data_IF_628397964905
#
_entry.id   IF_628397964905
#
_cell.length_a   1.000
_cell.length_b   1.000
_cell.length_c   1.000
_cell.angle_alpha   90.00
_cell.angle_beta   90.00
_cell.angle_gamma   90.00
#
_symmetry.space_group_name_H-M   'P 1'
#
loop_
_entity.id
_entity.type
_entity.pdbx_description
1 polymer ?
#
# COMPACT_ATOMS: atom_id res chain seq x y z
N UNK A 1 -12.00 -8.92 7.98
CA UNK A 1 -12.29 -8.37 6.41
C UNK A 1 -10.85 -8.38 6.02
N UNK A 2 -9.74 -8.06 6.66
CA UNK A 2 -8.01 -7.77 5.82
C UNK A 2 -7.74 -9.22 5.52
N UNK A 3 -7.56 -10.01 6.59
CA UNK A 3 -6.93 -11.31 6.49
C UNK A 3 -7.72 -12.22 4.87
N UNK A 4 -8.95 -12.04 4.94
CA UNK A 4 -9.57 -12.48 3.53
C UNK A 4 -9.58 -11.92 2.43
N UNK A 5 -9.40 -10.24 2.81
CA UNK A 5 -9.26 -9.51 1.39
C UNK A 5 -7.46 -9.91 0.83
N UNK A 6 -6.30 -10.14 1.89
CA UNK A 6 -5.15 -10.53 1.37
C UNK A 6 -4.92 -11.57 0.81
N UNK A 7 -6.05 -12.58 1.76
CA UNK A 7 -6.23 -14.27 1.06
C UNK A 7 -6.68 -14.47 -0.54
N UNK A 8 -7.58 -13.54 -0.86
CA UNK A 8 -8.46 -13.54 -2.11
C UNK A 8 -7.13 -13.22 -3.00
N UNK A 9 -6.54 -11.30 -2.24
CA UNK A 9 -5.40 -10.82 -3.71
C UNK A 9 -4.68 -11.90 -3.78
N UNK A 10 -4.07 -12.60 -3.04
CA UNK A 10 -2.22 -13.94 -3.56
C UNK A 10 -2.96 -14.06 -4.47
N UNK A 11 -3.43 -14.48 -5.39
CA UNK A 11 -3.78 -15.30 -6.76
C UNK A 11 -3.37 -14.43 -7.88
N UNK A 12 -3.47 -13.02 -7.00
CA UNK A 12 -3.84 -12.04 -8.66
C UNK A 12 -2.21 -11.12 -8.14
N UNK A 13 -1.98 -10.87 -7.10
CA UNK A 13 -1.14 -9.66 -6.89
C UNK A 13 0.38 -10.08 -6.35
N UNK A 14 1.05 -9.53 -6.17
CA UNK A 14 2.25 -9.80 -5.04
C UNK A 14 2.16 -8.77 -3.69
N UNK A 15 1.98 -8.82 -2.98
CA UNK A 15 2.11 -8.11 -1.74
C UNK A 15 3.06 -8.14 -1.09
N UNK A 16 3.09 -6.72 -0.42
CA UNK A 16 4.50 -6.39 0.60
C UNK A 16 3.57 -5.80 1.83
N UNK A 17 4.65 -6.02 2.73
CA UNK A 17 4.34 -4.63 4.09
C UNK A 17 5.51 -3.54 3.53
N UNK A 18 4.98 -2.57 4.52
CA UNK A 18 6.31 -1.53 4.54
C UNK A 18 5.55 -0.67 5.66
N UNK A 19 5.95 -1.20 6.39
CA UNK A 19 5.68 -0.23 7.77
C UNK A 19 6.95 0.64 8.96
N UNK A 20 6.44 1.58 9.34
CA UNK A 20 6.95 2.44 10.28
C UNK A 20 6.96 2.18 11.53
N UNK A 21 6.48 0.80 11.84
CA UNK A 21 6.70 0.59 13.11
C UNK A 21 7.81 -0.58 13.68
N UNK A 22 8.48 -0.96 14.63
CA UNK A 22 9.50 -1.55 14.94
C UNK A 22 8.96 -3.02 14.89
N UNK A 23 10.39 -3.94 14.28
CA UNK A 23 10.45 -5.17 14.52
C UNK A 23 9.36 -5.86 15.51
N UNK A 24 9.39 -5.72 16.45
CA UNK A 24 8.73 -6.56 17.21
C UNK A 24 7.02 -6.53 17.19
N UNK A 25 6.70 -5.26 17.33
CA UNK A 25 5.30 -4.60 16.70
C UNK A 25 4.89 -6.05 15.10
N UNK A 26 5.81 -5.01 14.14
CA UNK A 26 5.63 -6.05 12.78
C UNK A 26 5.13 -7.36 12.80
N UNK A 27 6.39 -8.24 13.71
CA UNK A 27 6.01 -9.47 13.64
C UNK A 27 5.00 -9.92 14.59
N UNK A 28 4.25 -9.78 15.60
CA UNK A 28 2.80 -9.74 16.51
C UNK A 28 1.57 -9.57 15.33
N UNK A 29 1.90 -8.26 14.40
CA UNK A 29 0.83 -8.14 13.84
C UNK A 29 0.89 -9.55 12.76
N UNK A 30 2.00 -9.79 12.06
CA UNK A 30 2.06 -10.94 11.15
C UNK A 30 1.70 -12.17 11.42
N UNK A 31 1.81 -12.27 12.71
CA UNK A 31 1.50 -13.73 13.46
C UNK A 31 0.18 -14.01 13.20
N UNK A 32 -0.93 -12.67 13.48
CA UNK A 32 -2.18 -12.93 13.37
C UNK A 32 -2.54 -12.81 11.75
N UNK A 33 -2.30 -12.13 10.84
CA UNK A 33 -2.35 -12.00 9.40
C UNK A 33 -1.92 -13.23 8.86
N UNK A 34 -0.46 -13.22 8.63
CA UNK A 34 -0.22 -14.25 7.84
C UNK A 34 0.70 -15.32 8.40
N UNK A 35 0.21 -15.68 9.65
CA UNK A 35 1.11 -16.72 10.68
C UNK A 35 1.68 -18.06 9.61
N UNK A 36 1.65 -18.19 8.38
CA UNK A 36 1.93 -19.52 7.78
C UNK A 36 3.46 -18.85 6.89
N UNK A 37 3.69 -17.19 7.41
CA UNK A 37 4.31 -16.55 6.05
C UNK A 37 4.33 -16.66 4.90
N UNK A 38 3.08 -17.00 4.39
CA UNK A 38 2.51 -17.09 3.09
C UNK A 38 1.76 -16.70 1.74
N UNK A 39 1.54 -14.76 2.54
CA UNK A 39 0.87 -13.91 1.66
C UNK A 39 1.90 -12.36 1.37
N UNK A 40 2.68 -12.21 2.42
CA UNK A 40 3.90 -11.38 1.66
C UNK A 40 5.39 -11.75 1.34
N UNK A 41 5.73 -11.22 0.11
CA UNK A 41 6.98 -10.95 -0.41
C UNK A 41 8.27 -10.62 0.21
N UNK A 42 7.56 -9.62 0.74
CA UNK A 42 8.62 -9.07 1.23
C UNK A 42 7.85 -7.78 2.83
N UNK A 43 8.75 -7.89 3.58
CA UNK A 43 8.38 -6.92 5.15
C UNK A 43 9.65 -5.38 5.16
N UNK A 44 9.17 -4.76 4.98
CA UNK A 44 10.10 -3.41 5.28
C UNK A 44 9.56 -2.53 6.91
N UNK A 45 10.43 -3.08 7.59
CA UNK A 45 10.10 -2.22 8.95
C UNK A 45 11.10 -1.44 9.51
N UNK A 46 10.80 -0.77 10.17
CA UNK A 46 11.46 0.73 10.59
C UNK A 46 13.29 0.55 11.25
N UNK A 47 13.42 -0.48 11.88
CA UNK A 47 14.57 -1.01 12.36
C UNK A 47 15.55 -1.75 10.69
N UNK A 48 15.08 -2.06 9.46
CA UNK A 48 15.71 -2.21 8.69
C UNK A 48 16.42 -0.87 8.01
N UNK A 49 17.72 -1.38 7.59
CA UNK A 49 18.68 -0.36 6.78
C UNK A 49 18.02 0.46 5.64
N UNK A 50 17.12 -0.32 5.16
CA UNK A 50 16.65 0.29 3.60
C UNK A 50 15.41 0.99 4.05
N UNK A 51 15.05 1.24 5.35
CA UNK A 51 13.79 2.43 6.00
C UNK A 51 14.50 3.35 6.32
N UNK A 52 14.32 4.59 5.78
CA UNK A 52 14.38 5.68 5.58
C UNK A 52 13.57 6.63 6.08
N UNK A 53 13.25 6.90 7.27
CA UNK A 53 11.80 7.72 8.05
C UNK A 53 11.91 9.69 7.58
N UNK A 54 13.04 10.18 7.14
CA UNK A 54 12.49 11.35 6.50
C UNK A 54 12.23 11.50 5.16
N UNK A 55 12.20 10.41 4.04
CA UNK A 55 12.24 10.14 2.74
C UNK A 55 10.92 10.23 2.04
N UNK A 56 9.92 9.35 3.46
CA UNK A 56 8.61 8.10 2.83
C UNK A 56 8.85 7.04 2.46
N UNK A 57 8.17 6.10 2.13
CA UNK A 57 8.43 5.01 1.41
C UNK A 57 8.68 4.92 0.14
N UNK A 58 9.67 4.07 0.22
CA UNK A 58 10.45 4.39 -1.15
C UNK A 58 10.10 2.63 -2.14
N UNK A 59 9.22 2.41 -2.43
CA UNK A 59 9.15 1.33 -3.58
C UNK A 59 10.02 0.80 -4.29
N UNK A 60 11.15 1.17 -4.11
CA UNK A 60 12.68 0.51 -5.06
C UNK A 60 13.42 -0.54 -4.10
N UNK A 61 12.62 -0.33 -2.58
CA UNK A 61 13.26 -0.84 -2.01
C UNK A 61 13.00 -2.77 -1.70
N UNK A 62 11.38 -2.54 -2.05
CA UNK A 62 10.97 -3.86 -2.15
C UNK A 62 10.28 -4.48 -3.97
N UNK A 63 10.16 -3.47 -4.57
CA UNK A 63 9.88 -3.24 -5.84
C UNK A 63 11.01 -3.16 -7.22
N UNK A 64 11.11 -4.13 -7.92
CA UNK A 64 11.96 -3.55 -9.22
C UNK A 64 11.49 -1.96 -10.39
N UNK A 65 12.21 -1.40 -10.79
CA UNK A 65 12.01 0.20 -10.87
C UNK A 65 10.85 -0.25 -11.99
N UNK A 66 11.49 -1.66 -13.32
CA UNK A 66 10.38 -1.76 -14.16
C UNK A 66 9.14 -2.38 -13.83
N UNK A 67 8.67 -2.77 -12.80
CA UNK A 67 7.62 -3.10 -12.34
C UNK A 67 6.81 -1.90 -11.35
N UNK A 68 7.05 -0.87 -11.00
CA UNK A 68 7.04 0.57 -10.92
C UNK A 68 5.88 0.86 -11.13
N UNK A 69 5.48 1.00 -13.00
CA UNK A 69 4.18 1.06 -13.59
C UNK A 69 2.66 -0.17 -13.22
N UNK A 70 3.31 -1.06 -12.21
CA UNK A 70 2.42 -1.73 -11.81
C UNK A 70 2.04 -2.54 -10.25
N UNK A 71 2.37 -1.19 -9.61
CA UNK A 71 2.85 -0.93 -8.34
C UNK A 71 1.77 -0.20 -7.72
N UNK A 72 0.88 -0.15 -6.62
CA UNK A 72 0.24 0.21 -5.75
C UNK A 72 0.90 0.51 -4.30
N UNK A 73 0.97 1.83 -3.73
CA UNK A 73 0.80 1.70 -2.43
C UNK A 73 0.26 2.28 -1.55
N UNK A 74 -0.74 1.55 -0.73
CA UNK A 74 -1.82 1.95 0.37
C UNK A 74 -1.27 2.12 1.31
N UNK A 75 -1.22 3.56 1.62
CA UNK A 75 -0.79 4.21 3.63
C UNK A 75 -2.01 5.73 3.58
N UNK A 76 -1.91 5.65 4.55
CA UNK A 76 -2.39 6.81 5.43
C UNK A 76 -1.90 7.84 5.69
N UNK A 77 -0.92 8.43 5.13
CA UNK A 77 0.23 9.54 5.35
C UNK A 77 0.53 9.90 3.91
N UNK A 78 0.25 11.08 3.42
CA UNK A 78 0.65 11.46 1.99
C UNK A 78 2.20 11.51 1.94
N UNK A 79 2.83 12.04 2.68
CA UNK A 79 4.00 12.04 2.83
C UNK A 79 4.65 10.58 2.43
N UNK A 80 4.21 9.21 3.06
CA UNK A 80 4.80 8.17 2.54
C UNK A 80 5.30 7.59 0.83
N UNK A 81 4.10 8.84 -0.31
CA UNK A 81 4.35 8.36 -0.80
C UNK A 81 5.47 9.45 -2.00
N UNK A 82 5.99 10.22 -1.16
CA UNK A 82 7.14 11.41 -1.60
C UNK A 82 8.15 10.65 -2.69
N UNK A 83 8.74 9.32 -2.31
CA UNK A 83 9.10 8.49 -3.31
C UNK A 83 8.90 8.27 -5.25
N UNK A 84 7.72 7.79 -4.74
CA UNK A 84 6.84 7.68 -6.17
C UNK A 84 5.26 8.17 -6.20
N UNK A 85 5.41 9.69 -6.09
CA UNK A 85 3.71 9.81 -5.68
C UNK A 85 2.84 9.68 -6.90
N UNK A 86 3.22 9.08 -7.82
CA UNK A 86 1.95 8.77 -9.05
C UNK A 86 1.72 7.20 -8.31
N UNK A 87 2.40 6.14 -8.00
CA UNK A 87 2.06 5.12 -7.09
C UNK A 87 1.06 5.56 -5.39
N UNK A 88 0.99 6.51 -5.31
CA UNK A 88 0.26 6.56 -4.30
C UNK A 88 -1.44 5.99 -3.91
N UNK A 89 -2.04 5.82 -3.45
CA UNK A 89 -3.36 5.66 -2.97
C UNK A 89 -3.40 6.15 -1.59
N UNK A 90 -4.12 7.19 -0.84
CA UNK A 90 -4.38 7.69 0.17
C UNK A 90 -5.40 6.71 0.99
N UNK A 91 -5.36 6.31 2.17
CA UNK A 91 -6.40 5.24 2.68
C UNK A 91 -7.22 5.96 4.05
N UNK A 92 -8.07 6.26 4.27
CA UNK A 92 -8.87 6.96 5.38
C UNK A 92 -8.38 6.02 6.54
N UNK A 93 -8.30 7.20 7.51
CA UNK A 93 -7.83 5.92 8.70
C UNK A 93 -9.44 5.08 8.96
N UNK A 94 -8.83 3.82 9.41
CA UNK A 94 -10.41 2.78 9.88
C UNK A 94 -11.18 3.47 11.07
N UNK A 95 -12.41 3.95 11.27
CA UNK A 95 -13.33 4.22 12.10
C UNK A 95 -13.55 3.20 12.21
N UNK A 96 -13.44 2.74 13.98
CA UNK A 96 -13.87 1.48 14.44
C UNK A 96 -15.80 1.63 14.93
N UNK A 97 -15.98 3.33 15.09
CA UNK A 97 -17.26 3.45 15.29
C UNK A 97 -18.28 3.07 13.88
N UNK A 98 -17.84 3.32 12.65
CA UNK A 98 -18.60 3.14 11.76
C UNK A 98 -18.56 1.87 11.15
N UNK A 99 -19.83 0.95 11.54
CA UNK A 99 -19.96 0.03 10.97
C UNK A 99 -20.51 -0.26 9.47
N UNK A 100 -20.14 1.32 8.79
CA UNK A 100 -20.37 1.34 7.27
C UNK A 100 -19.06 1.86 6.48
N UNK A 101 -17.51 1.53 7.28
CA UNK A 101 -16.57 1.68 6.70
C UNK A 101 -16.40 0.94 5.61
N UNK A 102 -16.83 1.39 4.29
CA UNK A 102 -16.52 0.96 3.07
C UNK A 102 -14.84 1.45 2.50
N UNK A 103 -14.06 1.69 3.22
CA UNK A 103 -12.84 1.98 2.89
C UNK A 103 -11.86 0.70 2.08
N UNK A 104 -12.25 -0.44 3.03
CA UNK A 104 -11.70 -1.90 2.18
C UNK A 104 -12.35 -1.72 0.44
N UNK A 105 -13.19 -2.17 0.73
CA UNK A 105 -14.01 -2.32 -0.63
C UNK A 105 -13.46 -1.29 -1.95
N UNK A 106 -13.55 0.03 -1.30
CA UNK A 106 -12.63 0.96 -1.93
C UNK A 106 -11.55 0.90 -2.54
N UNK A 107 -10.43 -0.05 -2.01
CA UNK A 107 -9.06 -0.34 -1.81
C UNK A 107 -9.36 -1.81 -2.76
N UNK A 108 -10.01 -2.69 -2.56
CA UNK A 108 -10.39 -3.58 -3.28
C UNK A 108 -10.66 -3.02 -4.93
N UNK A 109 -11.84 -2.33 -4.54
CA UNK A 109 -11.84 -2.03 -6.28
C UNK A 109 -11.15 -1.27 -7.36
N UNK A 110 -10.23 -0.44 -6.49
CA UNK A 110 -8.95 -0.23 -7.44
C UNK A 110 -7.85 -0.99 -7.51
N UNK A 111 -7.55 -1.57 -6.96
CA UNK A 111 -7.07 -3.27 -7.58
C UNK A 111 -7.30 -3.93 -8.49
N UNK A 112 -8.43 -4.14 -8.35
CA UNK A 112 -9.46 -4.90 -9.58
C UNK A 112 -9.13 -4.17 -10.72
N UNK A 113 -9.73 -2.49 -10.67
CA UNK A 113 -9.72 -1.79 -11.67
C UNK A 113 -7.95 -1.85 -12.54
N UNK A 114 -7.14 -1.98 -11.56
CA UNK A 114 -5.78 -1.50 -11.89
C UNK A 114 -5.35 -2.99 -12.81
N UNK A 115 -5.79 -4.17 -12.19
CA UNK A 115 -5.58 -5.73 -12.76
C UNK A 115 -5.90 -5.49 -14.37
N UNK A 116 -7.24 -4.73 -14.45
CA UNK A 116 -8.28 -5.07 -15.66
C UNK A 116 -6.78 -3.97 -16.46
N UNK A 117 -6.60 -2.76 -16.11
CA UNK A 117 -5.74 -1.73 -16.99
C UNK A 117 -4.93 -2.50 -17.71
N UNK A 118 -4.50 -2.71 -18.55
CA UNK A 118 -3.43 -2.88 -19.25
C UNK A 118 -2.47 -2.38 -19.52
N UNK A 119 -1.14 -2.44 -19.42
CA UNK A 119 0.34 -1.67 -18.97
C UNK A 119 0.11 -1.03 -17.43
N UNK A 120 0.18 0.63 -17.66
CA UNK A 120 0.83 1.45 -16.85
C UNK A 120 -0.29 2.00 -15.70
N UNK A 121 -0.75 1.76 -14.97
CA UNK A 121 -1.76 1.90 -13.89
C UNK A 121 -1.36 3.37 -13.21
N UNK A 122 -0.78 3.99 -13.19
CA UNK A 122 -0.31 5.27 -12.50
C UNK A 122 -1.51 6.29 -12.85
N UNK A 123 -1.89 6.18 -14.35
CA UNK A 123 -2.82 7.07 -14.46
C UNK A 123 -4.07 6.72 -14.19
N UNK A 124 -4.58 5.76 -14.22
CA UNK A 124 -5.66 5.58 -12.77
C UNK A 124 -5.79 5.40 -11.60
N UNK A 125 -4.48 5.63 -11.06
CA UNK A 125 -4.36 5.65 -9.40
C UNK A 125 -4.59 7.43 -9.16
N UNK A 126 -3.91 7.84 -10.39
CA UNK A 126 -4.64 9.56 -9.90
C UNK A 126 -5.60 10.30 -10.00
N UNK A 127 -6.94 9.24 -10.56
CA UNK A 127 -8.33 10.18 -10.47
C UNK A 127 -8.52 9.15 -8.98
N UNK A 128 -8.19 8.46 -8.11
CA UNK A 128 -8.57 8.18 -6.58
C UNK A 128 -7.49 8.49 -5.84
N UNK A 129 -7.10 10.19 -6.09
CA UNK A 129 -6.27 10.81 -5.06
C UNK A 129 -6.91 11.68 -4.33
N UNK A 130 -6.57 11.43 -2.66
CA UNK A 130 -7.68 12.22 -2.44
C UNK A 130 -7.12 14.14 -1.97
N UNK A 131 -7.90 14.76 -1.99
CA UNK A 131 -7.34 16.48 -1.26
C UNK A 131 -5.98 16.41 -0.79
N UNK A 132 -5.82 15.87 -0.14
CA UNK A 132 -4.61 15.67 1.14
C UNK A 132 -3.46 15.25 0.44
N UNK A 133 -3.77 13.96 -1.07
CA UNK A 133 -2.80 13.71 -1.91
C UNK A 133 -2.43 14.48 -2.84
N UNK A 134 -3.04 14.76 -3.28
CA UNK A 134 -3.13 16.38 -4.39
C UNK A 134 -2.37 17.85 -3.88
N UNK A 135 -3.10 17.89 -2.73
CA UNK A 135 -2.31 19.11 -2.01
C UNK A 135 -1.13 19.07 -2.28
N UNK A 136 -0.41 18.17 -1.54
CA UNK A 136 1.12 17.39 -1.26
C UNK A 136 1.68 17.25 -2.28
N UNK A 137 1.02 16.63 -3.67
CA UNK A 137 1.17 15.99 -4.88
C UNK A 137 0.90 16.74 -5.96
N UNK A 138 0.89 17.67 -6.21
CA UNK A 138 0.07 18.25 -7.62
C UNK A 138 -0.10 17.43 -8.54
N UNK A 139 -0.65 17.44 -9.12
CA UNK A 139 -0.73 17.12 -10.92
C UNK A 139 0.25 18.48 -11.68
N UNK A 140 1.00 17.75 -12.13
CA UNK A 140 1.97 18.98 -13.01
C UNK A 140 1.40 19.01 -14.44
#
# INVERSE_FOLDING_TARGET
GARITLNILRFFVNQHVFTAAQESYTLNILEQLDPDNSLFLTVTHRDLPSYKRNVGKDLSVAVPAEKLHRTILFDDRPRNFDPQPTNGVHVKPYDEINARDMEMIRLLTIVFLALLRPGDIRPLLCRFRSFKHNERHPLS
#
